data_IF_245068003840
#
_entry.id   IF_245068003840
#
_cell.length_a   1.000
_cell.length_b   1.000
_cell.length_c   1.000
_cell.angle_alpha   90.00
_cell.angle_beta   90.00
_cell.angle_gamma   90.00
#
_symmetry.space_group_name_H-M   'P 1'
#
loop_
_entity.id
_entity.type
_entity.pdbx_description
1 polymer ?
#
# COMPACT_ATOMS: atom_id res chain seq x y z
N UNK A 1 17.34 -0.35 2.64
CA UNK A 1 17.30 0.42 0.74
C UNK A 1 16.93 1.10 0.03
N UNK A 2 15.49 0.72 0.18
CA UNK A 2 14.18 1.52 -0.20
C UNK A 2 14.24 3.02 0.77
N UNK A 3 14.37 3.00 1.98
CA UNK A 3 13.89 3.57 3.29
C UNK A 3 15.38 4.46 3.11
N UNK A 4 16.65 3.88 2.76
CA UNK A 4 17.62 5.26 2.17
C UNK A 4 17.49 6.21 0.88
N UNK A 5 16.77 5.45 0.34
CA UNK A 5 16.74 6.55 -1.27
C UNK A 5 15.50 7.27 -0.86
N UNK A 6 14.89 6.99 -0.12
CA UNK A 6 13.53 7.72 0.40
C UNK A 6 13.63 9.15 1.75
N UNK A 7 14.99 8.76 2.47
CA UNK A 7 15.08 9.28 3.69
C UNK A 7 14.87 11.02 3.31
N UNK A 8 15.50 11.76 2.54
CA UNK A 8 15.04 13.31 2.41
C UNK A 8 14.58 13.82 1.10
N UNK A 9 13.17 12.37 0.93
CA UNK A 9 12.59 13.21 -0.60
C UNK A 9 10.73 12.90 -0.66
N UNK A 10 10.77 12.14 0.86
CA UNK A 10 9.18 12.21 1.55
C UNK A 10 8.24 13.74 1.63
N UNK A 11 7.45 13.85 0.65
CA UNK A 11 6.49 14.69 0.89
C UNK A 11 5.24 14.34 1.64
N UNK A 12 4.48 15.10 1.68
CA UNK A 12 3.13 14.50 2.50
C UNK A 12 2.03 13.91 1.47
N UNK A 13 1.68 12.88 1.76
CA UNK A 13 0.80 11.54 1.22
C UNK A 13 -0.49 12.52 0.43
N UNK A 14 -0.63 12.07 -1.35
CA UNK A 14 -1.81 12.69 -1.52
C UNK A 14 -2.61 11.35 -2.07
N UNK A 15 -4.16 11.86 -1.98
CA UNK A 15 -5.16 10.60 -2.63
C UNK A 15 -5.59 11.47 -4.11
N UNK A 16 -6.46 10.09 -4.79
CA UNK A 16 -6.99 10.71 -5.70
C UNK A 16 -8.79 10.99 -5.36
N UNK A 17 -9.14 11.98 -6.21
CA UNK A 17 -9.93 12.26 -5.14
C UNK A 17 -10.78 11.55 -6.27
N UNK A 18 -12.41 10.86 -5.64
CA UNK A 18 -13.01 9.85 -6.67
C UNK A 18 -14.23 10.93 -7.56
N UNK A 19 -14.12 11.88 -7.72
CA UNK A 19 -15.28 12.45 -8.68
C UNK A 19 -14.49 13.27 -9.38
N UNK A 20 -13.07 14.04 -9.37
CA UNK A 20 -12.31 14.48 -10.23
C UNK A 20 -11.00 13.95 -10.97
N UNK A 21 -10.23 13.09 -10.16
CA UNK A 21 -9.41 12.08 -10.12
C UNK A 21 -7.96 12.82 -9.66
N UNK A 22 -8.30 14.40 -9.43
CA UNK A 22 -6.98 15.36 -8.68
C UNK A 22 -6.42 14.55 -7.52
N UNK A 23 -5.24 14.59 -7.49
CA UNK A 23 -4.48 14.60 -6.41
C UNK A 23 -4.76 15.78 -5.13
N UNK A 24 -5.43 15.17 -4.36
CA UNK A 24 -5.47 16.55 -3.24
C UNK A 24 -4.96 15.88 -1.66
N UNK A 25 -4.78 16.34 -0.78
CA UNK A 25 -4.01 16.75 0.43
C UNK A 25 -5.44 15.58 1.30
N UNK A 26 -4.96 14.95 2.64
CA UNK A 26 -6.19 13.77 2.67
C UNK A 26 -5.91 13.88 4.11
N UNK A 27 -7.13 14.06 4.92
CA UNK A 27 -7.30 13.87 6.32
C UNK A 27 -7.18 12.35 6.34
N UNK A 28 -7.61 11.52 5.28
CA UNK A 28 -7.88 10.10 5.47
C UNK A 28 -6.42 9.22 5.05
N UNK A 29 -5.36 9.82 4.34
CA UNK A 29 -3.96 9.58 4.35
C UNK A 29 -2.94 10.32 4.72
N UNK A 30 -2.57 10.13 6.35
CA UNK A 30 -1.62 11.17 6.80
C UNK A 30 -0.24 10.61 6.98
N UNK A 31 0.41 10.09 5.72
CA UNK A 31 1.78 9.55 6.00
C UNK A 31 2.54 10.46 5.35
N UNK A 32 3.64 10.41 5.14
CA UNK A 32 4.35 10.78 3.73
C UNK A 32 5.03 9.98 2.74
N UNK A 33 5.21 10.32 1.78
CA UNK A 33 5.58 8.90 0.74
C UNK A 33 6.20 10.02 -0.29
N UNK A 34 6.61 9.02 -1.23
CA UNK A 34 7.45 9.01 -2.48
C UNK A 34 7.09 7.71 -3.31
N UNK A 35 7.73 8.30 -4.88
CA UNK A 35 7.64 7.29 -5.50
C UNK A 35 8.85 6.97 -6.50
N UNK A 36 9.58 5.63 -6.11
CA UNK A 36 10.95 5.38 -7.02
C UNK A 36 10.22 4.90 -8.14
N UNK A 37 10.89 5.26 -9.57
CA UNK A 37 10.58 5.12 -11.12
C UNK A 37 11.12 3.47 -11.08
N UNK A 38 10.59 3.32 -11.93
CA UNK A 38 10.57 1.40 -12.85
C UNK A 38 12.17 1.71 -12.96
N UNK A 39 12.27 0.39 -12.69
CA UNK A 39 13.94 0.04 -12.67
C UNK A 39 14.85 1.04 -12.44
N UNK A 40 14.54 2.04 -11.80
CA UNK A 40 15.36 3.19 -11.12
C UNK A 40 16.62 3.02 -11.10
N UNK A 41 17.09 1.49 -10.82
CA UNK A 41 18.12 0.87 -10.57
C UNK A 41 18.52 0.01 -10.25
N UNK A 42 19.43 -0.68 -10.45
CA UNK A 42 19.94 -2.37 -10.06
C UNK A 42 18.96 -3.41 -9.04
N UNK A 43 19.05 -2.64 -7.73
CA UNK A 43 18.05 -2.88 -6.30
C UNK A 43 16.40 -2.60 -6.85
N UNK A 44 16.03 -2.02 -7.15
CA UNK A 44 14.56 -1.52 -7.83
C UNK A 44 14.26 -2.11 -8.65
N UNK A 45 14.99 -2.71 -9.81
CA UNK A 45 14.71 -3.64 -10.62
C UNK A 45 14.77 -5.12 -10.45
N UNK A 46 15.27 -5.44 -10.00
CA UNK A 46 15.65 -6.55 -8.89
C UNK A 46 14.61 -7.11 -7.96
N UNK A 47 13.98 -5.94 -7.33
CA UNK A 47 12.67 -6.26 -6.36
C UNK A 47 11.42 -6.10 -7.55
N UNK A 48 11.37 -5.69 -8.33
CA UNK A 48 10.54 -5.78 -9.13
C UNK A 48 9.98 -6.68 -9.89
N UNK A 49 11.13 -7.46 -10.08
CA UNK A 49 11.84 -8.56 -10.93
C UNK A 49 11.06 -10.11 -9.91
N UNK A 50 11.27 -9.86 -8.81
CA UNK A 50 10.89 -10.75 -7.80
C UNK A 50 9.48 -10.66 -7.49
N UNK A 51 9.08 -9.50 -6.98
CA UNK A 51 7.49 -9.45 -7.08
C UNK A 51 6.78 -10.06 -8.43
N UNK A 52 6.91 -9.55 -9.23
CA UNK A 52 6.07 -10.40 -10.59
C UNK A 52 6.44 -11.89 -10.72
N UNK A 53 7.51 -12.29 -10.41
CA UNK A 53 8.21 -13.97 -10.74
C UNK A 53 6.75 -14.62 -9.11
N UNK A 54 6.88 -13.85 -8.13
CA UNK A 54 6.19 -14.05 -7.19
C UNK A 54 4.53 -14.34 -7.10
N UNK A 55 4.13 -13.10 -8.24
CA UNK A 55 2.57 -13.04 -8.50
C UNK A 55 2.06 -13.79 -9.64
N UNK A 56 3.09 -14.01 -10.78
CA UNK A 56 3.07 -14.25 -11.90
C UNK A 56 2.29 -13.48 -12.66
N UNK A 57 2.63 -12.39 -12.66
CA UNK A 57 2.05 -10.85 -13.18
C UNK A 57 3.23 -10.41 -13.73
N UNK A 58 3.47 -9.81 -15.08
CA UNK A 58 4.39 -8.98 -15.72
C UNK A 58 5.03 -7.90 -15.19
N UNK A 59 6.13 -7.46 -15.01
CA UNK A 59 6.60 -6.37 -14.35
C UNK A 59 6.28 -4.99 -15.06
N UNK A 60 5.80 -5.19 -16.26
CA UNK A 60 5.30 -4.34 -17.47
C UNK A 60 3.68 -4.01 -16.69
N UNK A 61 3.41 -4.71 -16.03
CA UNK A 61 2.08 -4.30 -15.22
C UNK A 61 2.17 -3.69 -14.03
N UNK A 62 3.50 -3.42 -13.44
CA UNK A 62 3.41 -3.07 -12.14
C UNK A 62 3.60 -1.60 -12.50
N UNK A 63 2.79 -0.87 -11.97
CA UNK A 63 3.22 1.05 -11.53
C UNK A 63 4.60 0.68 -10.57
N UNK A 64 5.15 2.48 -10.67
CA UNK A 64 5.80 3.00 -9.89
C UNK A 64 5.61 2.46 -8.29
N UNK A 65 6.84 1.73 -8.08
CA UNK A 65 6.99 1.91 -6.71
C UNK A 65 6.63 2.97 -5.69
N UNK A 66 5.71 2.71 -4.71
CA UNK A 66 5.65 3.91 -3.98
C UNK A 66 6.11 3.41 -2.27
N UNK A 67 7.13 4.41 -1.61
CA UNK A 67 7.07 4.40 -0.49
C UNK A 67 6.43 5.46 0.32
N UNK A 68 5.78 4.77 1.04
CA UNK A 68 5.54 5.61 2.79
C UNK A 68 5.87 5.44 3.84
N UNK A 69 5.80 6.32 4.38
CA UNK A 69 6.54 6.63 5.64
C UNK A 69 5.16 7.12 6.73
N UNK A 70 4.81 6.36 8.19
CA UNK A 70 4.10 7.08 9.18
C UNK A 70 4.27 6.93 10.35
N UNK A 71 4.43 8.19 10.90
CA UNK A 71 5.08 8.82 11.98
C UNK A 71 3.62 8.03 13.19
N UNK A 72 4.34 8.27 14.11
CA UNK A 72 3.10 7.73 15.49
C UNK A 72 2.02 8.53 15.33
N UNK A 73 0.72 7.79 15.60
CA UNK A 73 -0.41 8.35 15.47
C UNK A 73 -1.25 8.66 13.60
N UNK A 74 -0.10 8.63 12.85
CA UNK A 74 -0.44 8.32 11.22
C UNK A 74 -1.48 7.38 11.02
N UNK A 75 -2.21 7.23 10.29
CA UNK A 75 -3.01 6.29 9.50
C UNK A 75 -3.22 6.42 7.95
N UNK A 76 -4.03 5.45 7.79
CA UNK A 76 -4.68 5.65 6.44
C UNK A 76 -6.07 4.54 6.55
N UNK A 77 -7.64 5.48 6.54
CA UNK A 77 -8.41 5.22 6.49
C UNK A 77 -8.53 3.62 5.40
N UNK A 78 -9.63 2.58 6.25
CA UNK A 78 -9.89 1.86 4.64
C UNK A 78 -10.28 2.24 3.56
N UNK A 79 -9.68 1.49 2.17
CA UNK A 79 -9.86 2.02 1.09
C UNK A 79 -9.37 0.84 -0.12
N UNK A 80 -10.29 1.12 -1.39
CA UNK A 80 -9.63 -0.14 -2.23
C UNK A 80 -8.63 0.90 -2.94
N UNK A 81 -7.87 -0.15 -3.40
CA UNK A 81 -7.00 -0.02 -3.98
C UNK A 81 -7.05 0.05 -5.70
N UNK A 82 -8.22 -0.20 -6.26
CA UNK A 82 -8.60 -0.01 -7.20
C UNK A 82 -9.62 1.74 -7.45
N UNK A 83 -9.45 1.86 -8.84
CA UNK A 83 -9.94 3.24 -9.11
C UNK A 83 -11.54 3.08 -9.02
N UNK A 84 -12.19 3.68 -8.35
CA UNK A 84 -13.72 4.30 -8.46
C UNK A 84 -13.74 5.02 -9.97
N UNK A 85 -13.11 6.16 -10.32
CA UNK A 85 -13.36 6.59 -11.26
C UNK A 85 -12.76 6.32 -12.49
N UNK A 86 -13.88 7.27 -13.49
CA UNK A 86 -13.71 6.75 -14.85
C UNK A 86 -12.46 6.69 -15.92
N UNK A 87 -11.92 8.17 -15.27
CA UNK A 87 -10.66 8.47 -16.16
C UNK A 87 -9.28 7.72 -15.96
N UNK A 88 -9.20 7.08 -14.44
CA UNK A 88 -8.21 6.56 -14.48
C UNK A 88 -8.21 4.93 -14.90
N UNK A 89 -9.71 4.50 -15.09
CA UNK A 89 -10.11 3.48 -15.28
C UNK A 89 -9.51 3.35 -17.21
N UNK A 90 -9.89 3.98 -18.00
CA UNK A 90 -9.68 4.14 -19.19
C UNK A 90 -8.07 4.22 -20.02
N UNK A 91 -7.27 5.15 -18.47
CA UNK A 91 -5.86 5.67 -18.81
C UNK A 91 -5.18 4.31 -18.64
N UNK A 92 -5.37 3.52 -17.88
CA UNK A 92 -4.05 2.46 -17.04
C UNK A 92 -4.82 1.17 -17.15
N UNK A 93 -6.38 0.71 -17.27
CA UNK A 93 -7.24 -0.52 -16.38
C UNK A 93 -6.88 -0.35 -14.46
N UNK A 94 -7.85 -1.23 -14.76
CA UNK A 94 -7.65 -1.68 -13.13
C UNK A 94 -6.82 -2.32 -12.41
N UNK A 95 -6.15 -1.46 -10.51
CA UNK A 95 -5.51 -2.92 -10.43
C UNK A 95 -6.00 -3.93 -9.70
N UNK A 96 -5.18 -5.16 -10.41
CA UNK A 96 -5.51 -6.37 -10.14
C UNK A 96 -4.80 -7.14 -9.03
N UNK A 97 -3.92 -6.38 -8.68
CA UNK A 97 -2.79 -7.01 -7.19
C UNK A 97 -2.14 -5.87 -6.59
N UNK A 98 -2.02 -5.76 -5.33
CA UNK A 98 -1.22 -4.79 -4.67
C UNK A 98 -0.46 -6.27 -3.57
N UNK A 99 1.32 -5.53 -3.83
CA UNK A 99 1.86 -6.38 -2.99
C UNK A 99 2.40 -5.18 -1.68
N UNK A 100 2.06 -5.25 -0.33
CA UNK A 100 2.83 -4.73 0.57
C UNK A 100 4.21 -5.01 1.08
N UNK A 101 5.13 -4.47 1.31
CA UNK A 101 6.30 -4.70 1.57
C UNK A 101 6.59 -3.83 2.42
N UNK A 102 7.04 -4.48 4.15
CA UNK A 102 6.97 -3.40 5.40
C UNK A 102 8.61 -3.37 5.38
N UNK A 103 8.98 -1.86 5.20
CA UNK A 103 10.56 -1.93 5.59
C UNK A 103 11.15 -1.86 7.13
N UNK A 104 10.30 -1.86 7.71
CA UNK A 104 11.03 -1.37 9.33
C UNK A 104 9.79 -2.39 10.15
N UNK A 105 10.68 -3.07 11.43
CA UNK A 105 9.51 -3.43 12.84
C UNK A 105 9.01 -2.70 13.34
N UNK A 106 7.72 -2.36 13.35
CA UNK A 106 6.92 -1.88 14.65
C UNK A 106 6.68 -2.02 15.80
N UNK A 107 7.14 -1.54 16.80
CA UNK A 107 6.85 -1.95 18.44
C UNK A 107 5.20 -1.94 18.67
N UNK A 108 4.31 -1.58 18.20
CA UNK A 108 2.85 -1.43 18.43
C UNK A 108 2.78 -0.71 17.26
N UNK A 109 1.05 -1.52 17.25
CA UNK A 109 0.29 -0.98 16.12
C UNK A 109 0.38 -1.23 14.45
N UNK A 110 0.01 -0.50 13.82
CA UNK A 110 0.62 -0.18 12.54
C UNK A 110 0.36 -1.60 10.99
N UNK A 111 -0.31 -2.45 11.82
CA UNK A 111 -0.92 -3.42 11.28
C UNK A 111 -1.55 -2.85 9.94
N UNK A 112 -1.93 -3.94 8.95
CA UNK A 112 -2.76 -4.02 7.90
C UNK A 112 -3.54 -4.72 8.02
N UNK A 113 -4.89 -3.79 8.28
CA UNK A 113 -6.36 -4.56 8.30
C UNK A 113 -7.37 -4.81 6.82
N UNK A 114 -7.89 -5.45 6.73
CA UNK A 114 -9.14 -6.42 6.20
C UNK A 114 -10.25 -6.77 7.11
N UNK A 115 -11.01 -5.45 7.12
CA UNK A 115 -12.01 -5.11 7.57
C UNK A 115 -13.64 -6.17 7.22
N UNK A 116 -13.39 -6.38 5.93
CA UNK A 116 -14.19 -7.48 4.52
C UNK A 116 -13.93 -8.39 4.61
N UNK A 117 -12.63 -8.69 5.13
CA UNK A 117 -11.83 -10.54 5.10
C UNK A 117 -12.48 -11.53 5.30
N UNK A 118 -13.19 -12.74 4.56
CA UNK A 118 -13.81 -14.08 5.42
C UNK A 118 -12.60 -14.17 6.73
N UNK A 119 -13.60 -14.69 7.39
CA UNK A 119 -12.85 -14.81 8.79
C UNK A 119 -11.96 -14.11 9.49
N UNK A 120 -12.49 -12.72 9.24
CA UNK A 120 -12.05 -11.55 10.20
C UNK A 120 -11.90 -11.44 11.49
N UNK A 121 -12.59 -12.61 12.10
CA UNK A 121 -12.63 -12.71 13.59
C UNK A 121 -12.03 -13.62 13.86
N UNK A 122 -11.40 -14.79 12.93
CA UNK A 122 -10.73 -16.15 12.86
C UNK A 122 -9.21 -16.01 14.31
N UNK A 123 -8.74 -15.10 13.92
CA UNK A 123 -7.29 -14.51 14.19
C UNK A 123 -7.58 -14.19 15.64
N UNK A 124 -6.86 -14.74 16.53
CA UNK A 124 -7.04 -14.63 18.47
C UNK A 124 -6.22 -13.31 18.74
N UNK A 125 -6.59 -12.59 18.82
CA UNK A 125 -6.33 -11.30 19.62
C UNK A 125 -5.98 -11.02 20.61
N UNK A 126 -4.71 -10.52 21.55
CA UNK A 126 -5.23 -9.73 23.30
C UNK A 126 -4.93 -8.53 22.81
N UNK A 127 -4.91 -7.87 24.77
CA UNK A 127 -4.33 -6.71 24.04
C UNK A 127 -3.38 -5.87 23.45
N UNK A 128 -2.77 -7.04 22.91
CA UNK A 128 -1.13 -5.99 22.24
C UNK A 128 -1.68 -5.20 21.24
N UNK A 129 -2.56 -5.97 20.45
CA UNK A 129 -3.22 -5.58 19.08
C UNK A 129 -4.12 -3.70 19.31
N UNK A 130 -3.52 -3.42 18.16
CA UNK A 130 -4.29 -2.17 17.85
C UNK A 130 -6.21 -2.42 17.89
N UNK A 131 -6.54 -1.43 18.48
CA UNK A 131 -8.29 -0.84 18.46
C UNK A 131 -8.66 -1.54 16.74
N UNK A 132 -7.57 -0.77 15.62
CA UNK A 132 -7.95 -1.26 14.55
C UNK A 132 -7.55 -2.66 14.01
N UNK A 133 -6.86 -3.24 14.20
CA UNK A 133 -6.98 -4.76 14.26
C UNK A 133 -7.60 -4.96 14.47
N UNK A 134 -7.78 -4.97 15.98
CA UNK A 134 -9.10 -5.85 16.49
C UNK A 134 -10.29 -5.62 15.71
N UNK A 135 -10.75 -5.27 14.84
CA UNK A 135 -11.97 -4.81 13.77
C UNK A 135 -11.54 -5.94 12.23
N UNK A 136 -10.64 -6.07 11.69
CA UNK A 136 -10.91 -7.00 11.04
C UNK A 136 -9.53 -8.01 10.59
N UNK A 137 -9.28 -9.18 9.77
CA UNK A 137 -8.26 -9.61 9.68
C UNK A 137 -6.85 -9.02 9.22
N UNK A 138 -5.54 -9.37 10.31
CA UNK A 138 -4.71 -8.41 9.96
C UNK A 138 -3.60 -9.20 10.00
N UNK A 139 -2.27 -8.27 9.02
CA UNK A 139 -1.12 -9.10 8.86
C UNK A 139 0.05 -8.35 8.21
N UNK A 140 1.23 -8.89 8.35
CA UNK A 140 2.40 -7.89 7.96
C UNK A 140 3.14 -8.19 7.10
N UNK A 141 2.40 -9.23 5.99
CA UNK A 141 3.02 -9.42 4.53
C UNK A 141 2.18 -9.85 3.69
N UNK A 142 1.35 -9.22 2.76
CA UNK A 142 0.40 -9.67 2.11
C UNK A 142 0.32 -9.51 0.49
N UNK A 143 -0.06 -10.54 -0.41
CA UNK A 143 -0.59 -9.90 -1.75
C UNK A 143 -2.18 -9.88 -1.26
N UNK A 144 -2.68 -8.32 -1.72
CA UNK A 144 -3.90 -8.15 -1.67
C UNK A 144 -4.66 -8.07 -2.75
N UNK A 145 -5.97 -8.33 -2.73
CA UNK A 145 -6.55 -7.93 -3.76
C UNK A 145 -8.11 -7.55 -2.89
N UNK A 146 -8.21 -6.05 -2.73
CA UNK A 146 -9.64 -5.74 -2.01
C UNK A 146 -9.04 -4.39 -1.13
N UNK A 147 -10.25 -4.01 -0.40
CA UNK A 147 -10.35 -3.08 0.80
C UNK A 147 -9.34 -3.40 2.17
N UNK A 148 -7.99 -2.34 2.22
CA UNK A 148 -7.37 -2.78 3.53
C UNK A 148 -7.43 -1.11 4.10
N UNK A 149 -6.63 -0.91 5.26
CA UNK A 149 -6.38 -0.47 5.98
C UNK A 149 -4.58 -0.22 6.26
N UNK A 150 -4.02 0.82 5.85
CA UNK A 150 -2.94 0.83 6.45
C UNK A 150 -2.10 1.89 7.64
N UNK A 151 -1.72 1.27 8.69
CA UNK A 151 -0.99 2.03 9.30
C UNK A 151 0.57 2.20 9.41
N UNK A 152 1.41 1.87 8.30
CA UNK A 152 2.58 1.65 8.86
C UNK A 152 3.25 1.88 7.14
N UNK A 153 5.14 2.26 7.88
CA UNK A 153 5.93 2.79 6.81
C UNK A 153 5.88 1.24 5.61
N UNK A 154 5.33 1.35 4.33
CA UNK A 154 5.36 0.31 3.43
C UNK A 154 6.09 0.44 2.05
N UNK A 155 6.60 -0.15 1.55
CA UNK A 155 6.34 0.15 0.26
C UNK A 155 5.19 -0.91 -0.25
N UNK A 156 4.95 -0.14 -1.38
CA UNK A 156 3.51 -0.50 -1.91
C UNK A 156 3.91 -0.15 -3.63
N UNK A 157 3.72 -1.77 -4.01
CA UNK A 157 4.09 -2.18 -5.50
C UNK A 157 2.49 -2.46 -5.95
N UNK A 158 1.86 -2.13 -7.15
CA UNK A 158 0.57 -2.44 -7.65
C UNK A 158 0.42 -2.66 -9.04
N UNK A 159 -0.39 -3.80 -9.33
CA UNK A 159 -0.34 -3.81 -10.99
C UNK A 159 -1.45 -4.12 -11.52
N UNK A 160 -1.54 -3.24 -12.88
CA UNK A 160 -2.33 -3.36 -13.89
C UNK A 160 -3.10 -4.19 -14.28
N UNK A 161 -4.28 -4.24 -14.63
CA UNK A 161 -4.88 -5.56 -15.70
C UNK A 161 -4.92 -4.89 -16.91
N UNK A 162 -4.39 -5.48 -18.04
CA UNK A 162 -4.25 -5.17 -19.10
C UNK A 162 -4.59 -6.29 -19.96
#
# INVERSE_FOLDING_TARGET
MCEFQAKDKLEKSMVADNESGDSIESEVRTSSGMFLQKAQDEVVADIEARIAAWTFIPTENGESMQILHYENGQKYEPHFDYFHDKANQELGGHRIATVLIYLSDVESGGETVFPNAEGKLSQPKDDSWSDCAKNGYAGNTMISIGDFVKCLLSCVFTFLGY
#
